data_IF_383519534656
#
_entry.id   IF_383519534656
#
_cell.length_a   1.000
_cell.length_b   1.000
_cell.length_c   1.000
_cell.angle_alpha   90.00
_cell.angle_beta   90.00
_cell.angle_gamma   90.00
#
_symmetry.space_group_name_H-M   'P 1'
#
loop_
_entity.id
_entity.type
_entity.pdbx_description
1 polymer ?
#
# COMPACT_ATOMS: atom_id res chain seq x y z
N UNK A 1 -61.89 -26.83 -52.83
CA UNK A 1 -62.70 -28.52 -53.30
C UNK A 1 -62.21 -29.28 -52.36
N UNK A 2 -63.12 -29.75 -51.35
CA UNK A 2 -63.68 -30.18 -50.54
C UNK A 2 -62.65 -31.34 -49.34
N UNK A 3 -63.15 -31.17 -48.47
CA UNK A 3 -63.87 -31.64 -47.51
C UNK A 3 -63.70 -32.96 -46.95
N UNK A 4 -64.02 -33.52 -45.80
CA UNK A 4 -65.53 -33.31 -44.90
C UNK A 4 -64.73 -33.68 -43.39
N UNK A 5 -65.38 -33.42 -42.32
CA UNK A 5 -65.80 -33.85 -40.69
C UNK A 5 -66.12 -35.37 -41.22
N UNK A 6 -65.77 -36.48 -40.45
CA UNK A 6 -67.18 -36.32 -39.07
C UNK A 6 -66.36 -36.93 -37.76
N UNK A 7 -66.35 -36.09 -36.96
CA UNK A 7 -67.62 -36.73 -36.04
C UNK A 7 -67.15 -38.17 -34.38
N UNK A 8 -67.33 -37.67 -33.69
CA UNK A 8 -67.95 -38.77 -32.58
C UNK A 8 -66.55 -39.46 -32.27
N UNK A 9 -67.00 -39.66 -30.48
CA UNK A 9 -68.04 -39.61 -28.99
C UNK A 9 -67.52 -40.18 -28.08
N UNK A 10 -68.34 -39.30 -27.03
CA UNK A 10 -67.77 -39.27 -25.52
C UNK A 10 -67.14 -41.00 -24.88
N UNK A 11 -66.29 -41.21 -24.26
CA UNK A 11 -66.64 -41.90 -22.91
C UNK A 11 -65.89 -40.97 -22.01
N UNK A 12 -66.84 -40.82 -20.74
CA UNK A 12 -66.78 -40.28 -19.43
C UNK A 12 -66.07 -41.67 -18.33
N UNK A 13 -65.02 -41.31 -18.23
CA UNK A 13 -64.82 -42.14 -16.89
C UNK A 13 -63.58 -41.04 -15.70
N UNK A 14 -64.37 -40.74 -14.88
CA UNK A 14 -63.79 -39.91 -13.22
C UNK A 14 -62.99 -40.57 -13.05
N UNK A 15 -62.07 -39.97 -12.90
CA UNK A 15 -60.45 -40.40 -11.54
C UNK A 15 -60.30 -39.43 -10.78
N UNK A 16 -60.47 -39.85 -9.89
CA UNK A 16 -60.17 -38.58 -8.74
C UNK A 16 -58.80 -38.61 -8.80
N UNK A 17 -58.40 -37.26 -8.61
CA UNK A 17 -56.55 -36.58 -8.28
C UNK A 17 -56.76 -36.31 -7.13
N UNK A 18 -56.42 -37.24 -6.26
CA UNK A 18 -55.64 -36.51 -5.14
C UNK A 18 -54.50 -35.61 -5.40
N UNK A 19 -54.28 -34.53 -5.03
CA UNK A 19 -53.44 -33.34 -5.23
C UNK A 19 -52.65 -33.42 -3.72
N UNK A 20 -52.23 -34.37 -3.52
CA UNK A 20 -51.08 -34.30 -2.28
C UNK A 20 -50.08 -33.00 -2.34
N UNK A 21 -50.38 -31.77 -1.43
CA UNK A 21 -49.98 -30.44 -1.30
C UNK A 21 -48.76 -31.20 -1.01
N UNK A 22 -48.08 -31.32 -1.45
CA UNK A 22 -46.31 -30.88 -0.89
C UNK A 22 -45.86 -29.52 -0.42
N UNK A 23 -45.95 -29.17 0.87
CA UNK A 23 -45.31 -27.70 1.60
C UNK A 23 -44.31 -28.13 1.55
N UNK A 24 -43.39 -27.89 0.11
CA UNK A 24 -41.92 -27.30 0.31
C UNK A 24 -41.95 -26.36 1.90
N UNK A 25 -41.25 -26.71 2.84
CA UNK A 25 -40.79 -25.40 3.97
C UNK A 25 -39.57 -25.14 3.27
N UNK A 26 -39.82 -24.14 2.82
CA UNK A 26 -38.36 -23.44 2.49
C UNK A 26 -38.03 -22.93 4.02
N UNK A 27 -37.45 -23.74 4.66
CA UNK A 27 -36.13 -23.33 5.30
C UNK A 27 -35.41 -22.55 4.92
N UNK A 28 -35.31 -21.12 5.51
CA UNK A 28 -34.56 -20.19 5.51
C UNK A 28 -33.43 -20.62 5.49
N UNK A 29 -32.07 -20.71 4.96
CA UNK A 29 -30.81 -21.18 5.35
C UNK A 29 -30.48 -19.88 6.18
N UNK A 30 -30.39 -19.81 7.51
CA UNK A 30 -29.84 -19.16 8.13
C UNK A 30 -28.14 -19.06 7.97
N UNK A 31 -28.04 -17.59 6.78
CA UNK A 31 -27.03 -17.63 6.74
C UNK A 31 -26.36 -17.19 8.42
N UNK A 32 -25.18 -18.35 9.10
CA UNK A 32 -24.41 -18.13 10.16
C UNK A 32 -24.24 -16.56 10.22
N UNK A 33 -25.16 -15.48 11.12
CA UNK A 33 -24.22 -14.35 11.32
C UNK A 33 -22.95 -14.98 11.93
N UNK A 34 -21.64 -14.69 11.59
CA UNK A 34 -20.31 -14.74 12.14
C UNK A 34 -20.67 -14.03 13.34
N UNK A 35 -20.16 -15.18 15.00
CA UNK A 35 -20.37 -14.55 16.06
C UNK A 35 -19.21 -13.25 15.60
N UNK A 36 -19.85 -12.10 16.08
CA UNK A 36 -19.02 -10.74 16.08
C UNK A 36 -17.75 -10.82 16.79
N UNK A 37 -16.81 -10.02 17.47
CA UNK A 37 -15.56 -10.04 18.16
C UNK A 37 -16.22 -10.86 19.82
N UNK A 38 -15.29 -11.21 20.02
CA UNK A 38 -15.77 -12.30 21.50
C UNK A 38 -15.12 -10.32 22.47
N UNK A 39 -16.26 -10.54 23.53
CA UNK A 39 -16.69 -9.58 24.35
C UNK A 39 -15.87 -9.78 25.69
N UNK A 40 -15.47 -8.70 26.53
CA UNK A 40 -14.68 -9.00 27.73
C UNK A 40 -15.46 -8.18 29.11
N UNK A 41 -14.94 -8.46 30.33
CA UNK A 41 -15.43 -7.34 31.16
C UNK A 41 -14.55 -6.33 31.23
N UNK A 42 -13.33 -6.52 31.19
CA UNK A 42 -12.68 -5.39 31.07
C UNK A 42 -11.21 -5.29 29.91
N UNK A 43 -10.76 -4.59 29.70
CA UNK A 43 -9.96 -3.90 28.76
C UNK A 43 -8.33 -4.61 28.78
N UNK A 44 -8.22 -5.04 30.12
CA UNK A 44 -6.82 -5.55 30.36
C UNK A 44 -7.37 -7.47 30.22
N UNK A 45 -8.35 -8.17 30.26
CA UNK A 45 -8.85 -9.47 30.22
C UNK A 45 -8.72 -9.54 28.46
N UNK A 46 -9.24 -8.17 27.46
CA UNK A 46 -9.20 -8.39 26.11
C UNK A 46 -7.47 -8.93 25.91
N UNK A 47 -6.57 -8.05 26.59
CA UNK A 47 -5.45 -7.80 26.26
C UNK A 47 -4.48 -9.58 26.62
N UNK A 48 -4.88 -9.74 28.26
CA UNK A 48 -4.61 -10.93 28.07
C UNK A 48 -4.83 -12.56 27.43
N UNK A 49 -6.05 -12.08 26.78
CA UNK A 49 -6.51 -13.56 26.25
C UNK A 49 -5.79 -13.17 24.73
N UNK A 50 -5.56 -11.91 24.32
CA UNK A 50 -4.58 -11.71 23.39
C UNK A 50 -3.46 -12.16 22.91
N UNK A 51 -2.74 -11.60 24.14
CA UNK A 51 -1.37 -12.52 24.17
C UNK A 51 -1.17 -13.90 24.28
N UNK A 52 -1.85 -14.42 25.11
CA UNK A 52 -2.06 -16.04 25.05
C UNK A 52 -2.43 -16.71 24.01
N UNK A 53 -3.68 -16.23 23.11
CA UNK A 53 -3.62 -16.77 21.57
C UNK A 53 -2.56 -16.95 20.53
N UNK A 54 -1.97 -15.54 20.27
CA UNK A 54 -0.60 -15.28 19.69
C UNK A 54 0.34 -16.10 20.09
N UNK A 55 0.84 -16.03 21.94
CA UNK A 55 2.03 -17.15 22.09
C UNK A 55 1.14 -18.30 21.80
N UNK A 56 0.05 -19.04 21.79
CA UNK A 56 -0.04 -20.47 21.11
C UNK A 56 -0.23 -20.46 19.78
N UNK A 57 -0.05 -19.45 18.97
CA UNK A 57 0.25 -19.43 17.29
C UNK A 57 -1.56 -20.27 16.87
N UNK A 58 -2.17 -19.76 17.43
CA UNK A 58 -3.84 -19.99 17.42
C UNK A 58 -4.70 -19.33 16.52
N UNK A 59 -4.67 -19.38 14.99
CA UNK A 59 -5.11 -18.43 14.51
C UNK A 59 -6.67 -18.04 14.22
N UNK A 60 -7.22 -19.83 14.54
CA UNK A 60 -8.81 -19.77 14.49
C UNK A 60 -9.23 -18.89 16.13
N UNK A 61 -8.80 -19.18 17.22
CA UNK A 61 -9.10 -18.37 18.10
C UNK A 61 -8.68 -16.49 18.45
N UNK A 62 -7.43 -16.58 17.99
CA UNK A 62 -7.48 -15.18 17.48
C UNK A 62 -8.18 -14.17 16.47
N UNK A 63 -8.58 -14.66 15.47
CA UNK A 63 -9.76 -14.56 14.56
C UNK A 63 -10.96 -14.10 15.15
N UNK A 64 -11.38 -15.21 16.37
CA UNK A 64 -12.14 -15.46 17.15
C UNK A 64 -12.62 -13.79 18.57
N UNK A 65 -11.19 -13.77 18.74
CA UNK A 65 -11.37 -12.63 19.76
C UNK A 65 -11.22 -11.51 18.85
N UNK A 66 -10.29 -11.27 17.63
CA UNK A 66 -10.73 -9.82 16.66
C UNK A 66 -12.05 -9.67 16.36
N UNK A 67 -12.67 -10.59 16.17
CA UNK A 67 -13.97 -11.13 14.95
C UNK A 67 -13.68 -11.29 13.53
N UNK A 68 -14.77 -11.54 12.83
CA UNK A 68 -14.58 -12.20 11.45
C UNK A 68 -13.55 -11.44 10.47
N UNK A 69 -14.12 -10.21 10.64
CA UNK A 69 -13.58 -8.78 10.05
C UNK A 69 -12.02 -8.53 9.89
N UNK A 70 -11.51 -9.41 11.19
CA UNK A 70 -10.05 -9.67 11.50
C UNK A 70 -9.62 -10.62 9.99
N UNK A 71 -9.97 -11.68 9.63
CA UNK A 71 -9.57 -12.74 9.22
C UNK A 71 -8.91 -12.04 8.15
N UNK A 72 -8.56 -10.90 7.24
CA UNK A 72 -7.40 -10.36 6.22
C UNK A 72 -6.74 -9.75 6.89
N UNK A 73 -6.76 -9.34 8.36
CA UNK A 73 -5.48 -8.96 9.21
C UNK A 73 -4.85 -9.91 9.43
N UNK A 74 -5.35 -11.25 9.72
CA UNK A 74 -4.48 -12.43 10.42
C UNK A 74 -3.99 -13.44 9.51
N UNK A 75 -5.10 -13.32 8.21
CA UNK A 75 -4.58 -14.41 7.09
C UNK A 75 -4.01 -13.59 5.99
N UNK A 76 -2.96 -13.41 6.32
CA UNK A 76 -1.95 -12.56 4.86
C UNK A 76 -1.86 -13.42 4.00
N UNK A 77 -1.17 -12.84 2.97
CA UNK A 77 -0.93 -14.02 1.88
C UNK A 77 0.30 -14.26 2.03
N UNK A 78 1.40 -13.72 2.97
CA UNK A 78 2.43 -13.77 3.19
C UNK A 78 2.84 -14.45 4.62
N UNK A 79 2.49 -15.62 4.69
CA UNK A 79 2.66 -17.11 6.13
C UNK A 79 3.30 -16.31 6.70
N UNK A 80 4.97 -16.59 5.90
CA UNK A 80 5.96 -15.73 6.77
C UNK A 80 6.07 -14.69 7.53
N UNK A 81 5.68 -13.57 6.72
CA UNK A 81 5.54 -12.32 7.26
C UNK A 81 4.49 -12.20 8.52
N UNK A 82 3.69 -12.99 8.19
CA UNK A 82 2.21 -12.98 9.25
C UNK A 82 2.61 -13.91 10.82
N UNK A 83 3.59 -14.76 10.64
CA UNK A 83 4.07 -15.28 11.63
C UNK A 83 4.93 -14.61 12.32
N UNK A 84 5.99 -14.00 12.05
CA UNK A 84 7.21 -13.04 12.32
C UNK A 84 6.67 -12.01 12.97
N UNK A 85 5.43 -11.15 12.29
CA UNK A 85 4.56 -10.48 13.46
C UNK A 85 4.10 -10.63 14.30
N UNK A 86 3.55 -11.86 14.74
CA UNK A 86 3.13 -12.57 15.81
C UNK A 86 3.98 -12.85 16.52
N UNK A 87 5.50 -13.23 16.39
CA UNK A 87 6.45 -13.30 17.49
C UNK A 87 7.01 -12.15 17.89
N UNK A 88 7.61 -11.09 16.84
CA UNK A 88 7.18 -9.59 17.30
C UNK A 88 6.42 -9.11 18.55
N UNK A 89 5.19 -9.22 18.38
CA UNK A 89 3.93 -9.01 19.52
C UNK A 89 4.32 -9.70 20.77
N UNK A 90 4.53 -11.14 20.22
CA UNK A 90 4.92 -11.97 21.53
C UNK A 90 6.29 -11.43 22.77
N UNK A 91 6.82 -11.07 21.63
CA UNK A 91 8.38 -10.48 22.03
C UNK A 91 7.90 -9.29 22.85
N UNK A 92 7.54 -8.46 22.06
CA UNK A 92 7.07 -7.07 23.12
C UNK A 92 6.40 -7.06 24.49
N UNK A 93 5.22 -8.18 23.89
CA UNK A 93 4.17 -8.29 25.48
C UNK A 93 5.01 -9.21 26.84
N UNK A 94 6.37 -9.60 26.18
CA UNK A 94 7.17 -10.19 27.46
C UNK A 94 7.76 -8.84 27.97
N UNK A 95 8.15 -7.90 27.00
CA UNK A 95 9.02 -6.58 28.24
C UNK A 95 7.68 -6.16 28.85
N UNK A 96 6.73 -6.40 28.78
CA UNK A 96 5.54 -5.52 29.13
C UNK A 96 4.47 -4.73 28.44
N UNK A 97 3.24 -4.17 29.14
CA UNK A 97 2.34 -3.64 28.35
C UNK A 97 1.79 -3.23 29.03
N UNK A 98 0.65 -2.00 28.88
CA UNK A 98 -0.29 -1.24 28.93
C UNK A 98 -1.48 -1.04 28.61
N UNK A 99 -2.37 -0.45 28.90
CA UNK A 99 -3.74 0.03 28.10
C UNK A 99 -3.69 1.47 28.90
N UNK A 100 -3.60 2.68 27.50
CA UNK A 100 -3.84 3.93 27.54
C UNK A 100 -5.70 4.63 27.20
N UNK A 101 -5.38 5.73 28.16
CA UNK A 101 -7.08 6.15 26.77
C UNK A 101 -7.30 6.63 26.34
N UNK A 102 -8.17 6.50 24.88
CA UNK A 102 -8.01 7.35 23.76
C UNK A 102 -9.12 7.84 23.68
N UNK A 103 -9.83 9.15 23.77
CA UNK A 103 -11.37 9.84 23.87
C UNK A 103 -11.61 9.27 21.85
N UNK A 104 -12.95 8.99 22.17
CA UNK A 104 -14.07 8.95 23.18
C UNK A 104 -14.42 7.35 23.12
N UNK A 105 -14.18 6.67 24.53
CA UNK A 105 -14.45 5.31 24.74
C UNK A 105 -13.62 4.37 24.10
N UNK A 106 -12.76 4.74 23.76
CA UNK A 106 -11.28 3.84 23.14
C UNK A 106 -10.46 3.41 24.17
N UNK A 107 -9.64 2.44 23.72
CA UNK A 107 -8.23 1.84 24.88
C UNK A 107 -7.15 1.56 23.66
N UNK A 108 -5.94 1.79 23.94
CA UNK A 108 -5.11 1.23 22.92
C UNK A 108 -3.95 0.45 23.75
N UNK A 109 -3.91 -0.77 23.27
CA UNK A 109 -3.10 -1.15 23.94
C UNK A 109 -1.36 -1.10 23.48
N UNK A 110 -0.39 -0.47 24.33
CA UNK A 110 0.80 -0.15 24.22
C UNK A 110 1.54 -1.43 24.70
N UNK A 111 2.60 -2.15 23.60
CA UNK A 111 3.71 -2.83 23.83
C UNK A 111 5.29 -2.54 23.95
N UNK A 112 5.76 -3.78 25.11
CA UNK A 112 7.15 -2.77 25.35
C UNK A 112 8.19 -2.01 25.59
N UNK A 113 9.03 -1.90 25.83
CA UNK A 113 10.03 -0.95 25.80
C UNK A 113 10.21 0.34 24.75
N UNK A 114 9.85 -0.23 23.29
CA UNK A 114 9.44 0.79 22.61
C UNK A 114 8.17 1.88 22.20
N UNK A 115 7.23 1.50 23.36
CA UNK A 115 6.12 1.42 23.62
C UNK A 115 5.03 1.56 22.29
N UNK A 116 5.82 0.23 21.94
CA UNK A 116 4.93 0.48 20.48
C UNK A 116 3.29 -0.12 20.42
N UNK A 117 2.48 1.15 20.08
CA UNK A 117 1.07 1.10 19.74
C UNK A 117 0.45 -0.59 18.84
N UNK A 118 -0.51 -0.93 19.70
CA UNK A 118 -1.31 -1.80 19.03
C UNK A 118 -2.01 -1.38 18.08
N UNK A 119 -2.33 -1.88 16.55
CA UNK A 119 -3.12 -1.24 16.03
C UNK A 119 -4.73 -1.41 16.23
N UNK A 120 -5.13 -2.38 16.46
CA UNK A 120 -6.57 -2.84 16.75
C UNK A 120 -6.96 -2.31 17.88
N UNK A 121 -7.51 -0.98 18.47
CA UNK A 121 -8.16 -0.37 19.42
C UNK A 121 -9.38 -1.36 20.49
N UNK A 122 -8.58 -1.39 21.17
CA UNK A 122 -10.18 -2.23 21.99
C UNK A 122 -11.12 -0.94 22.45
N UNK A 123 -12.52 -1.59 22.42
CA UNK A 123 -13.62 -0.67 22.69
C UNK A 123 -14.93 -1.03 23.41
N UNK A 124 -15.77 0.21 24.05
CA UNK A 124 -16.44 -0.20 24.71
C UNK A 124 -17.80 -0.24 24.20
N UNK A 125 -18.65 -1.69 23.58
CA UNK A 125 -19.72 -1.60 23.43
C UNK A 125 -20.72 -1.74 24.56
N UNK A 126 -22.12 -2.45 24.14
CA UNK A 126 -23.33 -2.26 25.19
C UNK A 126 -22.93 -3.55 26.48
N UNK A 127 -22.04 -4.47 25.56
CA UNK A 127 -22.26 -6.21 26.36
C UNK A 127 -20.45 -5.85 27.07
N UNK A 128 -19.82 -5.18 26.84
CA UNK A 128 -18.04 -5.08 27.51
C UNK A 128 -17.24 -4.67 26.36
N UNK A 129 -16.34 -4.81 26.45
CA UNK A 129 -14.47 -4.28 25.99
C UNK A 129 -14.25 -5.49 24.65
N UNK A 130 -14.46 -4.65 23.54
CA UNK A 130 -14.15 -5.65 22.42
C UNK A 130 -12.88 -5.18 21.82
N UNK A 131 -12.18 -6.17 20.59
CA UNK A 131 -11.04 -5.36 19.91
C UNK A 131 -12.26 -4.86 18.34
N UNK A 132 -11.64 -3.54 18.01
CA UNK A 132 -12.60 -2.93 16.67
C UNK A 132 -11.03 -3.45 15.64
N UNK A 133 -11.60 -4.30 14.69
CA UNK A 133 -11.06 -5.01 13.85
C UNK A 133 -11.14 -3.99 12.24
N UNK A 134 -12.60 -3.34 12.61
CA UNK A 134 -12.82 -2.42 11.07
C UNK A 134 -11.32 -0.86 11.16
N UNK A 135 -11.46 -0.55 12.78
CA UNK A 135 -10.66 0.63 13.17
C UNK A 135 -9.27 0.12 12.92
N UNK A 136 -8.85 -1.10 12.97
CA UNK A 136 -8.24 -1.59 13.29
C UNK A 136 -6.80 -1.88 11.86
N UNK A 137 -8.01 -1.93 10.96
CA UNK A 137 -7.49 -2.55 9.78
C UNK A 137 -7.07 -0.90 9.00
N UNK A 138 -7.92 0.04 9.14
CA UNK A 138 -7.90 1.56 8.83
C UNK A 138 -6.65 1.78 9.34
N UNK A 139 -6.21 1.82 10.85
CA UNK A 139 -5.08 2.50 11.17
C UNK A 139 -3.96 1.35 10.75
N UNK A 140 -3.49 -0.15 10.48
CA UNK A 140 -2.57 -0.74 9.61
C UNK A 140 -2.38 -0.01 7.96
N UNK A 141 -3.81 0.26 7.19
CA UNK A 141 -3.27 1.11 6.11
C UNK A 141 -2.85 2.80 6.31
N UNK A 142 -3.30 3.22 7.27
CA UNK A 142 -2.58 4.86 7.27
C UNK A 142 -1.33 4.39 7.89
N UNK A 143 -1.06 3.42 8.80
CA UNK A 143 0.46 3.50 8.85
C UNK A 143 1.20 2.85 8.05
N UNK A 144 0.85 1.76 7.01
CA UNK A 144 1.48 1.41 5.31
C UNK A 144 1.40 3.01 4.90
N UNK A 145 0.36 3.67 4.38
CA UNK A 145 0.73 5.13 3.78
C UNK A 145 1.73 5.66 4.41
N UNK A 146 1.93 5.83 5.47
CA UNK A 146 2.71 7.08 5.99
C UNK A 146 4.18 6.54 6.11
N UNK A 147 4.53 5.19 6.05
CA UNK A 147 5.84 4.20 5.70
C UNK A 147 5.96 4.65 4.55
N UNK A 148 5.52 4.30 3.67
CA UNK A 148 5.48 4.42 2.28
C UNK A 148 6.26 6.05 1.27
N UNK A 149 5.19 6.80 2.08
CA UNK A 149 5.68 8.20 2.00
C UNK A 149 6.31 8.87 2.37
N UNK A 150 7.12 8.67 3.70
CA UNK A 150 8.05 8.82 4.07
C UNK A 150 9.15 8.41 3.75
N UNK A 151 9.34 7.31 3.12
CA UNK A 151 10.10 6.37 2.29
C UNK A 151 10.63 7.29 1.28
N UNK A 152 9.45 7.35 0.38
CA UNK A 152 8.88 7.67 -1.20
C UNK A 152 10.19 9.90 -1.03
N UNK A 153 9.69 10.39 0.24
CA UNK A 153 10.40 11.68 0.72
C UNK A 153 11.66 11.29 0.69
N UNK A 154 12.05 10.16 1.07
CA UNK A 154 13.95 10.09 1.79
C UNK A 154 14.62 9.86 0.02
N UNK A 155 13.39 9.05 -0.40
CA UNK A 155 14.27 8.71 -1.69
C UNK A 155 14.06 9.56 -3.31
N UNK A 156 13.35 11.01 -2.86
CA UNK A 156 13.23 12.11 -3.59
C UNK A 156 14.73 12.40 -3.23
N UNK A 157 14.98 12.56 -2.29
CA UNK A 157 16.14 13.19 -1.62
C UNK A 157 17.45 12.62 -2.20
N UNK A 158 17.23 11.27 -1.82
CA UNK A 158 18.45 10.46 -2.45
C UNK A 158 18.69 10.68 -3.96
N UNK A 159 17.21 10.99 -4.81
CA UNK A 159 17.86 11.10 -6.13
C UNK A 159 18.50 12.41 -6.49
N UNK A 160 18.05 13.27 -5.64
CA UNK A 160 18.89 14.32 -5.99
C UNK A 160 20.55 14.67 -5.66
N UNK A 161 20.72 13.59 -4.63
CA UNK A 161 22.20 13.28 -3.86
C UNK A 161 22.70 12.61 -5.19
N UNK A 162 21.94 11.65 -5.63
CA UNK A 162 22.76 10.45 -7.26
C UNK A 162 22.53 11.50 -8.32
N UNK A 163 21.66 11.94 -8.91
CA UNK A 163 21.79 13.22 -9.88
C UNK A 163 23.44 13.78 -9.76
N UNK A 164 23.60 14.80 -8.53
CA UNK A 164 24.66 15.58 -8.57
C UNK A 164 25.91 14.51 -8.48
N UNK A 165 26.04 13.46 -7.67
CA UNK A 165 27.12 12.27 -7.74
C UNK A 165 27.37 11.97 -8.99
N UNK A 166 26.29 11.85 -10.02
CA UNK A 166 26.31 11.34 -11.58
C UNK A 166 26.58 12.58 -12.13
N UNK A 167 26.42 13.81 -11.99
CA UNK A 167 27.06 14.69 -12.69
C UNK A 167 28.36 15.33 -12.11
N UNK A 168 28.79 14.72 -11.27
CA UNK A 168 30.42 15.13 -10.75
C UNK A 168 31.50 14.38 -11.36
N UNK A 169 30.54 13.55 -12.50
CA UNK A 169 31.89 12.53 -12.78
C UNK A 169 31.30 12.51 -14.56
N UNK A 170 32.51 12.29 -15.69
CA UNK A 170 31.88 12.05 -16.99
C UNK A 170 31.70 10.44 -17.40
N UNK A 171 30.55 9.94 -17.64
CA UNK A 171 30.56 8.46 -18.20
C UNK A 171 30.11 8.37 -19.87
N UNK A 172 30.45 7.34 -20.12
CA UNK A 172 30.22 6.70 -21.55
C UNK A 172 31.04 7.76 -22.77
N UNK A 173 32.48 8.30 -22.33
CA UNK A 173 32.76 9.59 -22.95
C UNK A 173 32.68 10.84 -22.54
N UNK A 174 31.39 10.90 -22.12
CA UNK A 174 30.70 12.47 -21.81
C UNK A 174 31.41 12.87 -20.84
N UNK A 175 31.20 14.65 -21.11
CA UNK A 175 31.93 15.19 -19.83
C UNK A 175 31.12 15.01 -18.34
N UNK A 176 31.90 15.45 -17.53
CA UNK A 176 31.31 16.03 -16.95
C UNK A 176 30.12 17.01 -16.75
N UNK A 177 29.28 17.10 -15.83
CA UNK A 177 28.35 18.14 -15.56
C UNK A 177 26.78 17.91 -16.42
N UNK A 178 26.53 16.78 -16.63
CA UNK A 178 25.55 16.33 -17.24
C UNK A 178 24.60 15.36 -16.22
N UNK A 179 23.12 15.23 -16.07
CA UNK A 179 22.54 14.58 -15.14
C UNK A 179 21.72 13.56 -16.47
N UNK A 180 21.53 12.59 -15.09
CA UNK A 180 21.31 11.09 -16.11
C UNK A 180 19.27 11.21 -15.98
N UNK A 181 18.81 10.93 -17.43
CA UNK A 181 17.57 10.67 -17.73
C UNK A 181 17.10 9.91 -17.97
N UNK A 182 17.36 8.59 -17.17
CA UNK A 182 16.76 7.50 -16.79
C UNK A 182 17.36 6.81 -15.74
N UNK A 183 16.28 6.21 -14.65
CA UNK A 183 16.80 5.55 -13.51
C UNK A 183 17.79 4.70 -13.96
N UNK A 184 17.49 3.39 -14.68
CA UNK A 184 18.61 2.25 -14.87
C UNK A 184 18.96 2.35 -15.91
N UNK A 185 20.84 1.85 -16.41
CA UNK A 185 21.24 2.34 -17.16
C UNK A 185 21.11 1.39 -18.51
N UNK A 186 21.58 1.24 -19.82
CA UNK A 186 21.53 0.76 -20.92
C UNK A 186 22.49 -0.69 -20.50
N UNK A 187 22.64 -1.65 -20.57
CA UNK A 187 23.07 -2.81 -20.15
C UNK A 187 24.17 -2.63 -20.82
N UNK A 188 25.54 -2.40 -19.59
CA UNK A 188 27.16 -2.41 -20.58
C UNK A 188 27.26 -0.71 -20.65
N UNK A 189 26.27 0.11 -20.14
CA UNK A 189 26.63 1.59 -20.05
C UNK A 189 26.38 2.27 -18.61
N UNK A 190 26.91 3.34 -18.74
CA UNK A 190 26.52 4.22 -17.47
C UNK A 190 25.98 5.78 -17.45
N UNK A 191 25.09 5.41 -18.65
CA UNK A 191 23.68 6.56 -18.92
C UNK A 191 22.52 6.37 -18.37
N UNK A 192 22.36 5.88 -16.72
CA UNK A 192 21.30 5.88 -15.83
C UNK A 192 22.02 6.35 -14.41
N UNK A 193 21.04 6.21 -13.48
CA UNK A 193 21.62 6.34 -12.07
C UNK A 193 22.26 5.04 -11.23
N UNK A 194 21.71 4.24 -12.10
CA UNK A 194 21.92 2.94 -11.44
C UNK A 194 22.36 1.73 -12.69
N UNK A 195 24.05 1.09 -12.01
CA UNK A 195 24.06 -0.50 -12.88
C UNK A 195 24.46 -1.15 -12.19
N UNK A 196 24.60 -2.39 -11.83
CA UNK A 196 25.61 -3.42 -11.32
C UNK A 196 27.07 -3.24 -11.51
N UNK A 197 27.10 -3.38 -10.32
CA UNK A 197 28.51 -2.50 -9.86
C UNK A 197 29.76 -4.03 -9.96
N UNK A 198 30.46 -4.36 -10.78
CA UNK A 198 31.49 -4.97 -10.84
C UNK A 198 32.72 -4.66 -10.35
N UNK A 199 33.27 -5.71 -9.59
CA UNK A 199 34.57 -5.35 -8.46
C UNK A 199 35.80 -4.62 -9.77
N UNK A 200 36.11 -3.33 -8.95
CA UNK A 200 37.05 -2.60 -9.45
C UNK A 200 36.25 -1.43 -10.39
N UNK A 201 34.61 -1.42 -10.50
CA UNK A 201 33.97 -0.48 -11.41
C UNK A 201 33.32 0.66 -9.88
N UNK A 202 33.05 1.92 -10.73
CA UNK A 202 32.54 2.88 -9.52
C UNK A 202 31.38 2.54 -9.51
N UNK A 203 31.33 2.76 -8.34
CA UNK A 203 29.74 1.99 -7.95
C UNK A 203 28.52 3.19 -8.81
N UNK A 204 27.31 2.99 -8.55
CA UNK A 204 26.27 3.36 -8.98
C UNK A 204 26.04 4.76 -8.13
N UNK A 205 25.18 5.82 -8.55
CA UNK A 205 25.00 6.59 -7.43
C UNK A 205 23.52 6.03 -6.65
N UNK A 206 22.95 4.91 -7.48
CA UNK A 206 21.65 4.39 -6.55
C UNK A 206 22.02 3.15 -5.90
N UNK A 207 23.32 2.93 -6.25
CA UNK A 207 23.30 1.39 -5.53
C UNK A 207 23.38 1.23 -4.39
N UNK A 208 23.69 1.90 -3.31
CA UNK A 208 23.18 1.82 -1.93
C UNK A 208 21.33 1.81 -1.21
N UNK A 209 20.71 2.61 -2.47
CA UNK A 209 18.85 2.72 -2.25
C UNK A 209 18.84 0.89 -2.71
N UNK A 210 19.03 1.27 -4.51
CA UNK A 210 18.49 -0.30 -4.69
C UNK A 210 19.10 -1.66 -4.01
N UNK A 211 19.95 -1.59 -3.64
CA UNK A 211 20.50 -2.48 -2.45
C UNK A 211 19.57 -3.01 -0.97
N UNK A 212 19.11 -1.90 -0.53
CA UNK A 212 18.14 -1.59 0.59
C UNK A 212 17.10 -2.53 -0.10
N UNK A 213 16.78 -1.36 -0.47
CA UNK A 213 15.26 -2.09 -1.23
C UNK A 213 15.50 -3.64 -1.65
N UNK A 214 16.10 -4.03 -2.10
CA UNK A 214 16.34 -5.72 -2.38
C UNK A 214 16.36 -5.90 -1.07
N UNK A 215 17.19 -6.03 0.17
CA UNK A 215 16.84 -6.64 1.06
C UNK A 215 15.54 -6.42 2.10
N UNK A 216 14.87 -5.14 1.98
CA UNK A 216 13.62 -5.24 2.06
C UNK A 216 12.10 -6.37 1.29
N UNK A 217 12.88 -6.67 0.23
CA UNK A 217 12.38 -7.60 -0.44
C UNK A 217 11.99 -7.26 -2.32
N UNK A 218 11.90 -5.94 -2.13
CA UNK A 218 11.18 -4.91 -3.69
C UNK A 218 13.12 -5.78 -4.52
N UNK A 219 12.01 -6.56 -5.57
CA UNK A 219 12.98 -7.24 -6.61
C UNK A 219 12.41 -6.29 -8.13
N UNK A 220 13.51 -5.82 -8.53
CA UNK A 220 13.06 -5.69 -10.13
C UNK A 220 11.86 -6.97 -11.32
N UNK A 221 11.54 -6.02 -11.68
CA UNK A 221 10.59 -6.69 -12.62
C UNK A 221 11.73 -7.85 -13.71
N UNK A 222 11.34 -9.09 -13.47
CA UNK A 222 12.01 -10.02 -14.19
C UNK A 222 11.61 -9.39 -15.70
N UNK A 223 10.76 -9.45 -16.09
CA UNK A 223 10.05 -9.37 -17.31
C UNK A 223 10.10 -8.07 -18.00
N UNK A 224 10.79 -6.87 -17.51
CA UNK A 224 11.20 -5.72 -18.02
C UNK A 224 9.95 -4.83 -18.58
N UNK A 225 8.80 -5.27 -17.98
CA UNK A 225 7.13 -4.62 -18.54
C UNK A 225 7.35 -3.41 -17.56
N UNK A 226 7.44 -2.40 -18.13
CA UNK A 226 7.35 -1.12 -17.58
C UNK A 226 7.99 -0.63 -15.84
N UNK A 227 7.47 0.29 -15.42
CA UNK A 227 8.25 0.79 -14.37
C UNK A 227 7.83 -0.39 -12.95
N UNK A 228 8.88 -0.48 -12.33
CA UNK A 228 8.73 -1.11 -11.01
C UNK A 228 8.63 -0.52 -9.96
N UNK A 229 7.31 -0.24 -9.14
CA UNK A 229 7.41 0.82 -8.08
C UNK A 229 8.52 0.35 -7.07
N UNK A 230 8.73 1.30 -6.15
CA UNK A 230 9.46 1.02 -5.33
C UNK A 230 8.82 1.70 -3.68
N UNK A 231 8.48 0.92 -2.65
CA UNK A 231 7.86 1.56 -1.60
C UNK A 231 6.20 2.12 -1.64
N UNK A 232 5.68 1.41 -2.68
CA UNK A 232 4.31 1.40 -3.21
C UNK A 232 3.89 2.20 -3.86
N UNK A 233 4.98 3.30 -4.96
CA UNK A 233 5.00 4.56 -5.47
C UNK A 233 5.98 3.97 -6.96
N UNK A 234 5.38 5.02 -7.98
CA UNK A 234 6.38 4.83 -9.42
C UNK A 234 6.94 6.10 -9.26
N UNK A 235 7.79 6.32 -10.29
CA UNK A 235 8.43 7.37 -10.24
C UNK A 235 8.46 7.82 -11.40
N UNK A 236 8.77 9.04 -11.90
CA UNK A 236 9.53 9.83 -13.17
C UNK A 236 10.58 10.78 -13.65
N UNK A 237 11.50 10.59 -14.24
CA UNK A 237 12.18 11.94 -14.25
C UNK A 237 11.67 12.99 -15.13
N UNK A 238 11.75 14.28 -15.01
CA UNK A 238 11.07 15.30 -15.41
C UNK A 238 12.14 15.73 -16.30
N UNK A 239 12.03 16.47 -17.52
CA UNK A 239 13.10 17.17 -18.21
C UNK A 239 12.68 18.60 -18.57
N UNK A 240 12.08 19.38 -17.22
CA UNK A 240 12.24 20.44 -17.13
C UNK A 240 11.38 21.19 -16.25
N UNK A 241 11.46 22.53 -15.86
CA UNK A 241 10.18 23.30 -14.87
C UNK A 241 9.13 24.32 -15.37
N UNK A 242 8.49 24.62 -14.52
CA UNK A 242 7.82 25.66 -15.10
C UNK A 242 7.81 26.71 -14.46
N UNK A 243 7.04 27.75 -14.36
CA UNK A 243 7.22 29.31 -14.59
C UNK A 243 7.26 29.35 -12.80
N UNK A 244 6.75 28.81 -11.87
CA UNK A 244 6.26 28.45 -10.50
C UNK A 244 7.81 28.02 -9.84
N UNK A 245 8.17 27.04 -10.60
CA UNK A 245 9.94 27.07 -9.98
C UNK A 245 10.85 28.51 -9.67
N UNK A 246 11.55 28.15 -8.98
CA UNK A 246 12.65 29.00 -8.63
C UNK A 246 13.55 29.17 -10.38
N UNK A 247 13.98 30.63 -10.54
CA UNK A 247 14.19 30.50 -11.98
C UNK A 247 13.48 30.73 -13.48
N UNK A 248 11.95 30.20 -12.87
CA UNK A 248 11.40 30.40 -13.90
C UNK A 248 10.75 29.02 -15.02
N UNK A 249 10.60 28.97 -15.75
CA UNK A 249 10.32 28.27 -17.29
C UNK A 249 11.52 27.79 -17.65
N UNK A 250 12.20 26.91 -17.22
CA UNK A 250 12.95 26.46 -18.16
C UNK A 250 13.51 24.79 -18.55
N UNK A 251 14.01 24.50 -19.52
CA UNK A 251 14.05 23.13 -20.06
C UNK A 251 15.35 22.34 -19.67
N UNK A 252 15.19 21.20 -19.18
CA UNK A 252 16.67 20.41 -18.64
C UNK A 252 17.49 20.04 -19.15
N UNK A 253 16.89 19.76 -20.47
CA UNK A 253 17.63 19.31 -21.85
C UNK A 253 18.07 20.16 -22.86
N UNK A 254 19.40 20.32 -22.91
CA UNK A 254 19.90 21.03 -24.36
C UNK A 254 20.50 20.10 -24.77
N UNK A 255 20.44 20.89 -25.88
CA UNK A 255 21.37 20.10 -27.33
C UNK A 255 21.06 18.33 -26.86
N UNK A 256 20.43 18.02 -26.90
CA UNK A 256 19.56 16.35 -26.50
C UNK A 256 20.58 16.38 -24.85
N UNK A 257 21.17 16.53 -24.28
CA UNK A 257 21.67 16.01 -23.38
C UNK A 257 21.36 16.96 -22.16
N UNK A 258 20.81 16.29 -20.96
CA UNK A 258 20.51 16.85 -19.26
C UNK A 258 21.28 17.93 -19.33
N UNK A 259 21.78 19.05 -19.25
CA UNK A 259 22.80 19.45 -18.73
C UNK A 259 21.84 21.15 -17.26
N UNK A 260 20.74 21.16 -18.00
CA UNK A 260 20.00 22.54 -17.51
C UNK A 260 19.28 22.45 -15.97
N UNK A 261 19.45 21.47 -15.71
CA UNK A 261 18.82 20.68 -14.13
C UNK A 261 18.41 19.27 -14.22
N UNK A 262 17.71 18.84 -13.21
CA UNK A 262 17.09 17.46 -13.41
C UNK A 262 15.77 17.78 -12.53
N UNK A 263 14.72 17.10 -12.36
CA UNK A 263 13.44 17.04 -11.51
C UNK A 263 13.18 15.43 -11.35
N UNK A 264 11.94 15.27 -10.39
CA UNK A 264 11.50 13.88 -10.45
C UNK A 264 9.91 14.17 -10.02
N UNK A 265 9.35 13.23 -10.75
CA UNK A 265 7.76 13.32 -9.80
C UNK A 265 7.68 11.49 -9.08
N UNK A 266 6.94 11.30 -7.89
CA UNK A 266 6.67 10.24 -7.41
C UNK A 266 5.04 10.38 -6.89
N UNK A 267 4.32 8.95 -7.42
CA UNK A 267 3.25 9.25 -7.45
C UNK A 267 2.77 7.78 -7.14
N UNK A 268 1.66 7.01 -6.30
CA UNK A 268 1.51 6.04 -5.65
C UNK A 268 0.73 5.11 -6.56
N UNK A 269 0.82 3.84 -6.22
CA UNK A 269 1.24 2.76 -7.55
C UNK A 269 -1.04 2.60 -7.29
N UNK A 270 -1.66 2.65 -6.02
CA UNK A 270 -2.83 2.71 -5.47
C UNK A 270 -3.41 3.93 -4.79
N UNK A 271 -3.67 4.86 -5.13
CA UNK A 271 -4.47 6.03 -4.17
C UNK A 271 -4.82 5.60 -2.70
N UNK A 272 -4.63 5.82 -2.15
CA UNK A 272 -5.27 5.69 -0.63
C UNK A 272 -4.78 4.14 -0.15
N UNK A 273 -4.19 3.27 -0.91
CA UNK A 273 -4.02 2.06 -0.26
C UNK A 273 -2.64 2.12 -0.45
N UNK A 274 -1.43 2.80 -0.95
CA UNK A 274 -0.21 2.53 -1.17
C UNK A 274 0.30 4.07 -1.14
N UNK A 275 -0.49 5.05 -0.85
CA UNK A 275 0.29 6.14 -0.65
C UNK A 275 -1.39 7.38 -0.72
N UNK A 276 -1.44 8.93 -0.94
CA UNK A 276 -2.06 9.79 -0.68
C UNK A 276 -1.50 10.78 -1.93
N UNK A 277 -0.26 11.20 -1.57
CA UNK A 277 0.31 12.32 -1.51
C UNK A 277 1.11 11.84 -2.96
N UNK A 278 1.00 12.91 -3.94
CA UNK A 278 2.03 13.02 -5.03
C UNK A 278 3.58 13.90 -4.77
N UNK A 279 4.36 13.58 -5.01
CA UNK A 279 5.45 14.11 -4.85
C UNK A 279 6.46 15.03 -5.61
N UNK A 280 7.16 16.25 -6.06
CA UNK A 280 7.46 16.57 -7.01
C UNK A 280 9.19 16.90 -6.16
N UNK A 281 10.27 16.93 -6.89
CA UNK A 281 11.63 17.52 -6.50
C UNK A 281 12.44 17.99 -7.50
N UNK A 282 13.21 19.09 -7.56
CA UNK A 282 14.13 18.86 -8.23
C UNK A 282 15.35 19.05 -7.52
N UNK A 283 16.77 20.15 -8.54
CA UNK A 283 18.10 20.13 -7.89
C UNK A 283 18.13 21.00 -6.94
N UNK A 284 16.87 21.45 -6.43
CA UNK A 284 16.98 22.44 -4.99
C UNK A 284 17.16 21.87 -3.79
N UNK A 285 16.64 20.57 -4.08
CA UNK A 285 16.60 19.07 -3.20
C UNK A 285 15.26 19.43 -1.89
N UNK A 286 14.17 21.06 -2.41
CA UNK A 286 13.12 20.67 -1.76
C UNK A 286 11.94 19.97 -2.46
N UNK A 287 11.62 18.94 -1.18
CA UNK A 287 10.30 18.10 -1.92
C UNK A 287 8.88 18.70 -1.64
N UNK A 288 8.42 18.98 -2.45
CA UNK A 288 6.84 19.25 -2.54
C UNK A 288 5.45 17.98 -2.64
N UNK A 289 4.87 18.34 -1.90
CA UNK A 289 3.91 17.07 -1.95
C UNK A 289 2.04 17.59 -2.65
N UNK A 290 1.13 17.36 -3.13
CA UNK A 290 0.01 17.74 -3.39
C UNK A 290 -0.40 15.93 -3.50
N UNK A 291 -1.57 15.91 -2.89
CA UNK A 291 -2.92 15.55 -2.92
C UNK A 291 -3.67 15.53 -4.26
N UNK A 292 -3.76 14.68 -5.10
CA UNK A 292 -4.30 14.46 -6.44
C UNK A 292 -5.91 13.78 -6.66
N UNK A 293 -5.50 13.47 -5.42
CA UNK A 293 -7.23 12.69 -5.58
C UNK A 293 -7.38 11.24 -6.24
N UNK A 294 -8.55 10.57 -6.25
CA UNK A 294 -8.53 9.21 -6.33
C UNK A 294 -8.16 8.96 -7.99
N UNK A 295 -8.49 10.11 -8.84
CA UNK A 295 -7.78 10.23 -10.55
C UNK A 295 -6.02 10.53 -10.35
N UNK A 296 -5.41 10.25 -9.34
CA UNK A 296 -4.04 10.42 -9.07
C UNK A 296 -3.42 9.88 -10.30
N UNK A 297 -3.28 8.43 -10.91
CA UNK A 297 -3.04 8.24 -11.87
C UNK A 297 -3.17 8.95 -13.37
N UNK A 298 -3.85 9.23 -13.46
CA UNK A 298 -4.59 10.11 -14.78
C UNK A 298 -3.99 11.67 -14.90
N UNK A 299 -4.55 12.51 -13.65
CA UNK A 299 -3.89 13.29 -13.24
C UNK A 299 -2.23 13.77 -13.39
N UNK A 300 -1.45 12.55 -12.66
CA UNK A 300 0.10 12.53 -12.72
C UNK A 300 0.81 12.84 -14.43
N UNK A 301 0.12 12.43 -15.28
CA UNK A 301 0.04 12.20 -16.52
C UNK A 301 0.58 13.78 -17.38
N UNK A 302 -0.36 14.35 -16.96
CA UNK A 302 -0.24 15.93 -17.53
C UNK A 302 1.30 16.41 -16.21
N UNK A 303 1.85 16.27 -15.33
CA UNK A 303 2.53 16.70 -15.15
C UNK A 303 4.22 16.22 -15.33
N UNK A 304 4.20 17.55 -16.49
CA UNK A 304 5.52 16.70 -17.10
C UNK A 304 6.86 17.92 -17.19
N UNK A 305 6.62 19.06 -16.31
CA UNK A 305 7.82 20.23 -15.68
C UNK A 305 7.41 19.98 -14.48
N UNK A 306 8.42 20.16 -13.54
CA UNK A 306 8.48 20.54 -11.90
C UNK A 306 7.89 22.13 -11.77
N UNK A 307 6.73 21.98 -11.13
CA UNK A 307 5.91 23.33 -11.38
C UNK A 307 5.00 23.48 -9.90
N UNK A 308 6.31 23.64 -8.53
CA UNK A 308 5.42 24.48 -7.46
C UNK A 308 4.73 25.16 -7.42
N UNK A 309 3.47 25.33 -7.73
CA UNK A 309 2.34 26.24 -7.72
C UNK A 309 1.73 26.40 -6.39
N UNK A 310 1.03 27.41 -6.06
CA UNK A 310 0.99 27.42 -4.53
C UNK A 310 -0.18 26.23 -3.49
N UNK A 311 -0.37 25.33 -4.84
CA UNK A 311 -1.54 24.67 -4.18
C UNK A 311 -0.24 23.42 -4.00
N UNK A 312 0.85 23.07 -3.94
CA UNK A 312 2.08 22.19 -4.02
C UNK A 312 2.53 22.63 -2.03
N UNK A 313 2.63 21.93 -1.24
CA UNK A 313 3.00 21.93 0.10
C UNK A 313 4.59 21.88 0.41
N UNK A 314 5.80 22.29 0.87
CA UNK A 314 6.98 21.73 0.85
C UNK A 314 6.72 20.99 2.17
N UNK A 315 7.52 19.98 1.68
CA UNK A 315 7.94 18.99 2.89
C UNK A 315 8.66 19.20 4.03
N UNK A 316 8.65 19.10 5.07
CA UNK A 316 9.07 19.53 6.44
C UNK A 316 10.73 18.60 6.24
N UNK A 317 11.64 19.81 6.55
CA UNK A 317 12.89 18.85 6.12
C UNK A 317 13.34 17.99 7.79
#
# INVERSE_FOLDING_TARGET
MNGTTPSRMAFRLGAALCVAATCLVVVPASRAQGAGPRVFSTPEEAVRALIEVVKADDLAQLIAILGPEAQELVDTSDVATGRRNREVLVVAAAEGWRVVDLPPNRKELVLGNEAWPFPVPIVKGPSGWYFDADAGREEILNRRIGRNELAVIRTCRTYVTAQRAYAGTGHDGKPAGLFARRFASTPGAHDGLYWPARPGEPRSPLGTLIAQAAEEGYSRRADGAGPSPLYGYYFRILEGQGPAATGGAADYVVSGEMSGGFALVAWPVFYDASGVMTFIVNQDGIVYEKDLGPETATAVKAITRYDPDPTWRAVAR
#
